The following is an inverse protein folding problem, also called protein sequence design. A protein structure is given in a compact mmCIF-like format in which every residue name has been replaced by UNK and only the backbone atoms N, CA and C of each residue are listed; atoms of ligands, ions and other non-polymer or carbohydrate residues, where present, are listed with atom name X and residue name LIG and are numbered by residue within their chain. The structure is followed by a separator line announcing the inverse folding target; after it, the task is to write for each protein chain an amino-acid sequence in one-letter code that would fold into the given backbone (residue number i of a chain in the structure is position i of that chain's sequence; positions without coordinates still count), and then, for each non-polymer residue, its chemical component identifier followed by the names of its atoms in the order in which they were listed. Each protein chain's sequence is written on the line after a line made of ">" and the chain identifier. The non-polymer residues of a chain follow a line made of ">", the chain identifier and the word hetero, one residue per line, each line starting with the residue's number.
data_IF_144417620203
#
_entry.id   IF_144417620203
#
_cell.length_a   1.000
_cell.length_b   1.000
_cell.length_c   1.000
_cell.angle_alpha   90.00
_cell.angle_beta   90.00
_cell.angle_gamma   90.00
#
_symmetry.space_group_name_H-M   'P 1'
#
loop_
_entity.id
_entity.type
_entity.pdbx_description
1 polymer ?
#
# COMPACT_ATOMS: atom_id res chain seq x y z
N UNK A 1 -44.82 -8.78 -45.65
CA UNK A 1 -43.93 -9.50 -45.02
C UNK A 1 -43.36 -8.40 -44.42
N UNK A 2 -43.02 -8.17 -43.06
CA UNK A 2 -41.32 -7.12 -42.35
C UNK A 2 -40.48 -8.05 -41.73
N UNK A 3 -39.68 -8.35 -42.25
CA UNK A 3 -38.73 -8.93 -41.33
C UNK A 3 -38.05 -7.72 -39.93
N UNK A 4 -38.45 -8.42 -39.40
CA UNK A 4 -37.75 -7.94 -37.41
C UNK A 4 -36.70 -8.32 -37.10
N UNK A 5 -35.25 -7.81 -37.79
CA UNK A 5 -34.10 -8.43 -37.21
C UNK A 5 -33.87 -7.87 -36.01
N UNK A 6 -33.21 -9.03 -35.12
CA UNK A 6 -33.47 -8.83 -33.47
C UNK A 6 -31.80 -8.77 -33.41
N UNK A 7 -30.99 -7.74 -33.21
CA UNK A 7 -29.85 -7.47 -32.70
C UNK A 7 -29.76 -7.66 -31.48
N UNK A 8 -28.90 -9.20 -30.92
CA UNK A 8 -28.50 -9.64 -29.87
C UNK A 8 -27.48 -8.43 -29.44
N UNK A 9 -27.31 -7.77 -28.66
CA UNK A 9 -26.51 -7.44 -27.53
C UNK A 9 -25.68 -8.13 -26.74
N UNK A 10 -24.49 -8.42 -26.99
CA UNK A 10 -23.44 -9.57 -26.19
C UNK A 10 -22.80 -8.10 -25.68
N UNK A 11 -23.31 -8.42 -24.26
CA UNK A 11 -22.51 -7.37 -22.94
C UNK A 11 -21.64 -8.44 -22.84
N UNK A 12 -20.17 -7.63 -23.63
CA UNK A 12 -18.82 -8.16 -23.03
C UNK A 12 -19.08 -7.85 -21.69
N UNK A 13 -19.17 -9.18 -20.78
CA UNK A 13 -18.46 -8.61 -19.08
C UNK A 13 -16.78 -8.79 -18.96
N UNK A 14 -16.33 -7.31 -18.94
CA UNK A 14 -14.44 -7.40 -19.19
C UNK A 14 -14.49 -8.06 -17.27
N UNK A 15 -14.10 -9.60 -17.73
CA UNK A 15 -13.94 -9.79 -16.08
C UNK A 15 -12.32 -9.13 -16.01
N UNK A 16 -12.10 -8.47 -14.61
CA UNK A 16 -11.00 -8.13 -14.54
C UNK A 16 -9.82 -9.23 -14.08
N UNK A 17 -8.89 -9.74 -15.00
CA UNK A 17 -8.17 -10.83 -14.89
C UNK A 17 -7.43 -10.82 -13.52
N UNK A 18 -7.68 -11.53 -13.01
CA UNK A 18 -7.26 -11.44 -11.27
C UNK A 18 -5.83 -11.93 -11.05
N UNK A 19 -5.26 -11.64 -10.82
CA UNK A 19 -3.48 -11.61 -10.20
C UNK A 19 -3.39 -13.39 -9.80
N UNK A 20 -2.50 -13.56 -10.77
CA UNK A 20 -2.11 -15.27 -10.28
C UNK A 20 -1.25 -15.20 -8.38
N UNK A 21 -1.69 -15.94 -8.03
CA UNK A 21 -0.91 -16.00 -6.32
C UNK A 21 0.77 -16.14 -6.89
N UNK A 22 1.43 -15.54 -5.84
CA UNK A 22 2.69 -15.31 -5.83
C UNK A 22 3.08 -16.79 -5.33
N UNK A 23 3.75 -17.91 -6.06
CA UNK A 23 4.19 -19.15 -5.75
C UNK A 23 4.96 -18.86 -4.40
N UNK A 24 6.01 -17.71 -4.40
CA UNK A 24 6.95 -17.11 -3.05
C UNK A 24 6.28 -16.75 -1.98
N UNK A 25 5.04 -16.34 -1.93
CA UNK A 25 3.94 -15.93 -0.33
C UNK A 25 3.39 -17.02 0.14
N UNK A 26 3.59 -16.69 1.44
CA UNK A 26 3.15 -18.25 2.25
C UNK A 26 1.73 -17.67 2.82
N UNK A 27 0.95 -18.94 1.84
CA UNK A 27 -0.56 -18.98 2.29
C UNK A 27 -1.30 -17.82 1.56
N UNK A 28 -0.72 -17.56 0.15
CA UNK A 28 -1.42 -17.00 -0.89
C UNK A 28 -2.59 -17.49 -1.20
N UNK A 29 -3.74 -16.86 -1.23
CA UNK A 29 -4.83 -17.07 -1.95
C UNK A 29 -5.37 -16.21 -3.08
N UNK A 30 -6.47 -16.50 -3.79
CA UNK A 30 -7.13 -16.11 -4.68
C UNK A 30 -7.86 -14.88 -4.11
N UNK A 31 -7.91 -13.54 -4.68
CA UNK A 31 -9.32 -12.87 -3.71
C UNK A 31 -10.61 -13.66 -3.92
N UNK A 32 -11.45 -13.35 -2.95
CA UNK A 32 -12.79 -14.10 -2.99
C UNK A 32 -13.73 -13.08 -3.49
N UNK A 33 -14.73 -13.11 -4.07
CA UNK A 33 -16.06 -12.39 -4.20
C UNK A 33 -16.49 -11.50 -3.19
N UNK A 34 -15.93 -9.89 -2.70
CA UNK A 34 -16.09 -9.14 -1.77
C UNK A 34 -15.01 -8.68 -0.67
N UNK A 35 -14.02 -8.71 -1.67
CA UNK A 35 -12.79 -7.90 -0.51
C UNK A 35 -11.57 -9.20 -0.56
N UNK A 36 -10.52 -8.38 0.42
CA UNK A 36 -9.91 -8.61 1.20
C UNK A 36 -9.70 -9.58 2.09
N UNK A 37 -9.40 -11.31 1.92
CA UNK A 37 -10.02 -11.73 3.27
C UNK A 37 -9.12 -11.75 4.00
N UNK A 38 -8.47 -12.82 4.77
CA UNK A 38 -7.25 -13.01 5.79
C UNK A 38 -6.42 -13.62 4.64
N UNK A 39 -6.51 -13.20 3.48
CA UNK A 39 -4.94 -14.03 2.47
C UNK A 39 -5.63 -13.04 0.98
N UNK A 40 -4.48 -13.08 0.11
CA UNK A 40 -4.09 -12.45 -0.92
C UNK A 40 -3.40 -12.73 -1.64
N UNK A 41 -3.00 -12.68 -3.12
CA UNK A 41 -2.21 -12.96 -4.07
C UNK A 41 -0.64 -12.98 -3.28
N UNK A 42 -0.21 -12.01 -2.58
CA UNK A 42 1.05 -11.36 -1.93
C UNK A 42 1.04 -12.51 -0.60
N UNK A 43 0.40 -13.59 -0.26
CA UNK A 43 0.69 -13.92 1.05
C UNK A 43 -0.59 -13.78 2.05
N UNK A 44 -0.71 -14.06 3.34
CA UNK A 44 -1.97 -14.52 4.46
C UNK A 44 -1.46 -12.76 5.37
N UNK A 45 -2.25 -12.66 5.39
CA UNK A 45 -2.10 -11.40 6.36
C UNK A 45 -1.38 -11.94 7.85
N UNK A 46 -1.31 -12.73 8.18
CA UNK A 46 -1.01 -13.59 9.09
C UNK A 46 0.67 -13.71 9.34
N UNK A 47 0.84 -14.46 7.69
CA UNK A 47 2.62 -14.11 7.44
C UNK A 47 2.78 -12.83 7.12
N UNK A 48 2.97 -12.16 6.27
CA UNK A 48 2.79 -10.30 6.44
C UNK A 48 3.07 -9.61 7.39
N UNK A 49 2.69 -10.58 8.61
CA UNK A 49 2.36 -9.33 10.07
C UNK A 49 3.05 -10.51 11.15
N UNK A 50 3.99 -11.64 10.70
CA UNK A 50 4.97 -11.87 11.18
C UNK A 50 5.34 -11.69 12.62
N UNK A 51 5.28 -12.12 13.66
CA UNK A 51 5.61 -11.45 14.91
C UNK A 51 4.63 -10.08 15.54
N UNK A 52 3.96 -9.92 14.79
CA UNK A 52 3.12 -8.53 15.34
C UNK A 52 2.48 -8.57 16.49
N UNK A 53 1.93 -9.92 16.85
CA UNK A 53 0.99 -10.21 17.99
C UNK A 53 2.44 -10.52 18.95
N UNK A 54 2.81 -10.94 18.71
CA UNK A 54 4.30 -11.35 20.13
C UNK A 54 5.72 -10.28 20.17
N UNK A 55 6.72 -10.81 20.03
CA UNK A 55 7.85 -10.18 20.00
C UNK A 55 8.51 -8.92 19.09
N UNK A 56 7.98 -8.75 18.10
CA UNK A 56 7.57 -7.43 17.47
C UNK A 56 7.70 -7.58 15.83
N UNK A 57 7.64 -7.81 15.20
CA UNK A 57 7.43 -7.63 13.32
C UNK A 57 8.63 -8.27 12.87
N UNK A 58 8.52 -9.44 12.16
CA UNK A 58 10.02 -9.83 11.69
C UNK A 58 9.20 -10.20 10.29
N UNK A 59 9.55 -9.18 9.13
CA UNK A 59 8.46 -9.36 8.00
C UNK A 59 9.29 -10.26 7.14
N UNK A 60 8.67 -10.98 6.29
CA UNK A 60 9.07 -12.27 5.62
C UNK A 60 9.68 -11.56 4.32
N UNK A 61 10.58 -11.94 3.29
CA UNK A 61 11.01 -11.93 2.19
C UNK A 61 10.17 -11.98 0.88
N UNK A 62 9.87 -11.07 0.56
CA UNK A 62 9.78 -10.96 -1.45
C UNK A 62 10.41 -9.85 -1.69
N UNK A 63 10.89 -9.78 -3.18
CA UNK A 63 11.74 -8.70 -3.67
C UNK A 63 10.44 -8.22 -4.74
N UNK A 64 10.48 -7.08 -4.68
CA UNK A 64 9.96 -6.13 -5.33
C UNK A 64 9.14 -6.15 -6.71
N UNK A 65 10.11 -7.57 -8.01
CA UNK A 65 9.57 -7.70 -8.45
C UNK A 65 9.08 -9.12 -8.89
N UNK A 66 8.81 -9.92 -7.31
CA UNK A 66 8.43 -10.62 -7.19
C UNK A 66 6.62 -10.36 -6.97
N UNK A 67 6.25 -9.37 -6.61
CA UNK A 67 4.94 -8.82 -5.86
C UNK A 67 3.97 -8.74 -7.55
N UNK A 68 3.17 -9.65 -7.43
CA UNK A 68 2.06 -10.02 -8.13
C UNK A 68 0.79 -8.59 -7.73
N UNK A 69 0.44 -7.85 -9.00
CA UNK A 69 -0.23 -7.20 -8.94
C UNK A 69 -1.34 -6.94 -10.18
N UNK A 70 -2.29 -6.62 -10.15
CA UNK A 70 -2.95 -5.86 -11.67
C UNK A 70 -1.58 -4.74 -12.60
N UNK A 71 -2.36 -4.50 -13.68
CA UNK A 71 -1.99 -4.11 -14.81
C UNK A 71 -2.35 -2.09 -14.40
N UNK A 72 -1.41 -1.20 -14.42
CA UNK A 72 -2.19 -0.11 -14.38
C UNK A 72 -3.34 0.46 -14.93
N UNK A 73 -3.47 -0.04 -16.79
CA UNK A 73 -4.65 0.04 -16.94
C UNK A 73 -5.64 -0.26 -16.39
N UNK A 74 -5.93 -1.42 -16.13
CA UNK A 74 -7.01 -2.16 -15.35
C UNK A 74 -6.97 -1.63 -13.91
N UNK A 75 -6.14 -1.04 -13.39
CA UNK A 75 -6.32 -0.09 -12.05
C UNK A 75 -6.98 1.60 -12.73
N UNK A 76 -6.41 2.03 -13.78
CA UNK A 76 -7.17 3.26 -13.75
C UNK A 76 -8.82 2.84 -14.31
N UNK A 77 -8.96 1.72 -14.72
CA UNK A 77 -10.71 1.59 -15.31
C UNK A 77 -11.57 1.40 -13.71
N UNK A 78 -10.71 0.91 -12.76
CA UNK A 78 -11.55 0.59 -11.42
C UNK A 78 -10.96 1.33 -10.47
N UNK A 79 -10.62 1.22 -9.04
CA UNK A 79 -10.19 1.66 -8.20
C UNK A 79 -9.56 3.01 -8.40
N UNK A 80 -8.43 2.87 -9.14
CA UNK A 80 -7.37 3.46 -9.18
C UNK A 80 -7.77 5.26 -10.19
N UNK A 81 -8.92 5.13 -10.51
CA UNK A 81 -9.64 6.08 -11.58
C UNK A 81 -9.26 7.31 -11.03
N UNK A 82 -8.82 8.32 -9.78
CA UNK A 82 -8.09 9.34 -9.37
C UNK A 82 -6.80 9.50 -10.08
N UNK A 83 -6.07 8.45 -9.77
CA UNK A 83 -4.63 8.05 -10.02
C UNK A 83 -4.34 8.03 -11.27
N UNK A 84 -5.19 8.40 -12.34
CA UNK A 84 -4.78 8.49 -13.80
C UNK A 84 -4.16 9.65 -14.68
N UNK A 85 -4.64 10.76 -13.86
CA UNK A 85 -4.23 12.19 -13.89
C UNK A 85 -2.69 12.11 -13.42
N UNK A 86 -2.22 11.03 -13.12
CA UNK A 86 -1.15 11.35 -12.03
C UNK A 86 -0.21 10.37 -12.82
N UNK A 87 -0.12 9.49 -14.01
CA UNK A 87 0.33 8.78 -14.51
C UNK A 87 1.25 8.63 -15.32
N UNK A 88 1.74 10.31 -15.87
CA UNK A 88 2.80 10.72 -16.34
C UNK A 88 4.49 10.97 -15.06
N UNK A 89 3.63 11.07 -14.22
CA UNK A 89 4.79 11.28 -12.91
C UNK A 89 5.13 9.76 -12.20
N UNK A 90 4.01 9.04 -12.21
CA UNK A 90 4.68 7.27 -11.66
C UNK A 90 5.42 7.11 -12.79
N UNK A 91 5.53 7.56 -14.13
CA UNK A 91 6.13 6.46 -15.15
C UNK A 91 7.75 7.14 -15.05
N UNK A 92 7.27 8.69 -14.84
CA UNK A 92 8.77 9.37 -14.51
C UNK A 92 9.60 8.76 -13.72
N UNK A 93 8.84 9.23 -12.61
CA UNK A 93 9.57 8.53 -11.01
C UNK A 93 9.75 7.20 -11.21
N UNK A 94 9.03 5.99 -11.69
CA UNK A 94 9.09 4.84 -11.64
C UNK A 94 10.55 4.49 -12.55
N UNK A 95 10.55 5.23 -13.97
CA UNK A 95 12.19 5.32 -14.09
C UNK A 95 13.46 5.52 -13.51
N UNK A 96 12.95 6.42 -13.15
CA UNK A 96 14.17 7.40 -12.11
C UNK A 96 14.61 6.26 -11.10
N UNK A 97 14.08 5.88 -10.59
CA UNK A 97 14.18 4.93 -9.55
C UNK A 97 14.21 3.73 -9.52
N UNK A 98 13.75 3.31 -10.62
CA UNK A 98 13.82 1.54 -11.02
C UNK A 98 12.45 1.07 -10.16
N UNK A 99 11.69 1.36 -10.29
CA UNK A 99 10.44 0.90 -9.55
C UNK A 99 9.24 0.80 -10.69
N UNK A 100 8.26 -0.49 -10.46
CA UNK A 100 7.00 -0.60 -11.78
C UNK A 100 6.24 0.60 -11.38
N UNK A 101 5.99 1.59 -11.85
CA UNK A 101 4.86 2.90 -11.72
C UNK A 101 3.38 1.93 -11.15
N UNK A 102 3.04 0.91 -11.37
CA UNK A 102 1.80 0.41 -10.99
C UNK A 102 1.91 0.55 -9.19
N UNK A 103 3.29 0.32 -8.46
CA UNK A 103 3.33 0.29 -7.51
C UNK A 103 3.49 1.80 -6.54
N UNK A 104 3.74 3.18 -7.45
CA UNK A 104 3.91 4.10 -7.15
C UNK A 104 2.64 4.37 -7.08
N UNK A 105 1.81 4.37 -8.10
CA UNK A 105 0.67 4.23 -8.47
C UNK A 105 0.06 3.86 -7.35
N UNK A 106 -0.37 2.72 -6.74
CA UNK A 106 -1.03 2.03 -5.36
C UNK A 106 -0.80 2.63 -4.46
N UNK A 107 0.75 2.87 -4.05
CA UNK A 107 1.08 3.80 -2.76
C UNK A 107 0.27 5.14 -2.50
N UNK A 108 0.24 6.01 -3.88
CA UNK A 108 -0.12 6.96 -3.96
C UNK A 108 -1.91 6.93 -3.35
N UNK A 109 -2.29 5.62 -3.80
CA UNK A 109 -3.99 6.05 -3.60
C UNK A 109 -4.16 5.20 -1.57
N UNK A 110 -3.17 4.30 -1.53
CA UNK A 110 -3.00 3.90 0.16
C UNK A 110 -2.54 5.27 0.78
N UNK A 111 -1.96 6.09 0.86
CA UNK A 111 -1.26 7.75 1.61
C UNK A 111 -2.43 8.71 1.23
N UNK A 112 -3.05 9.06 0.20
CA UNK A 112 -3.78 9.86 -0.25
C UNK A 112 -4.96 9.81 -0.92
N UNK A 113 -5.57 8.66 -1.45
CA UNK A 113 -6.54 8.42 -2.32
C UNK A 113 -5.97 8.87 -3.36
N UNK A 114 -4.84 9.28 -3.96
CA UNK A 114 -4.58 10.12 -5.42
C UNK A 114 -4.88 11.28 -5.36
N UNK A 115 -5.19 12.04 -3.96
CA UNK A 115 -5.01 13.64 -3.97
C UNK A 115 -3.67 14.32 -3.69
N UNK A 116 -3.29 15.53 -4.84
CA UNK A 116 -2.06 15.77 -4.29
C UNK A 116 -2.42 17.05 -3.53
N UNK A 117 -3.56 17.70 -2.88
CA UNK A 117 -3.84 18.64 -2.11
C UNK A 117 -3.74 17.98 -0.42
N UNK A 118 -3.51 16.38 -0.22
CA UNK A 118 -3.62 15.68 0.96
C UNK A 118 -2.96 16.89 1.88
N UNK A 119 -3.12 17.07 3.24
CA UNK A 119 -2.52 17.90 3.95
C UNK A 119 -1.97 16.98 5.05
N UNK A 120 -1.63 17.64 6.26
CA UNK A 120 -0.72 16.96 7.37
C UNK A 120 0.82 16.87 7.42
N UNK A 121 0.83 16.23 8.39
CA UNK A 121 2.86 16.48 8.48
C UNK A 121 3.67 15.90 7.39
N UNK A 122 2.95 14.99 6.55
CA UNK A 122 3.46 14.56 5.14
C UNK A 122 2.96 15.14 4.16
N UNK A 123 2.63 16.28 3.48
CA UNK A 123 1.93 16.49 2.78
C UNK A 123 2.14 16.39 1.55
N UNK A 124 0.96 15.86 0.53
CA UNK A 124 0.67 15.43 -0.72
C UNK A 124 0.52 14.28 -1.28
N UNK A 125 0.69 13.92 -2.69
CA UNK A 125 0.67 12.92 -3.44
C UNK A 125 0.41 11.46 -2.52
N UNK A 126 2.23 11.56 -2.37
CA UNK A 126 2.78 10.15 -1.89
C UNK A 126 2.79 10.22 -0.13
N UNK A 127 2.39 11.62 0.19
CA UNK A 127 3.14 11.47 1.97
C UNK A 127 3.91 11.26 2.15
N UNK A 128 4.66 12.05 1.38
CA UNK A 128 6.22 12.29 1.63
C UNK A 128 6.91 13.27 2.57
N UNK A 129 7.34 12.76 3.97
CA UNK A 129 7.76 13.72 4.79
C UNK A 129 9.39 14.49 4.60
N UNK A 130 8.46 15.87 5.32
CA UNK A 130 9.97 16.91 4.68
C UNK A 130 11.20 16.83 4.81
N UNK A 131 11.47 16.12 6.02
CA UNK A 131 12.96 15.46 5.88
C UNK A 131 13.65 14.76 4.63
N UNK A 132 12.82 14.30 4.00
CA UNK A 132 12.83 13.09 3.10
C UNK A 132 12.89 13.92 1.63
N UNK A 133 12.55 15.74 1.66
CA UNK A 133 12.52 16.10 -0.12
C UNK A 133 13.81 16.49 -0.29
N UNK A 134 13.97 16.23 -1.72
CA UNK A 134 15.18 16.31 -1.91
C UNK A 134 15.85 17.66 -2.54
N UNK A 135 17.19 18.22 -2.73
CA UNK A 135 17.46 19.01 -3.33
C UNK A 135 17.24 20.33 -1.62
N UNK A 136 16.79 19.98 -0.36
CA UNK A 136 16.98 20.89 0.54
C UNK A 136 15.81 21.42 1.12
N UNK A 137 14.84 21.28 -0.14
CA UNK A 137 13.76 21.95 0.10
C UNK A 137 13.08 21.55 1.38
N UNK A 138 12.34 22.55 2.20
CA UNK A 138 11.55 22.42 2.97
C UNK A 138 10.30 21.85 2.71
N UNK A 139 9.74 21.51 1.92
CA UNK A 139 8.26 20.75 1.48
C UNK A 139 8.41 20.67 0.18
N UNK A 140 7.97 19.00 -0.32
CA UNK A 140 8.00 18.75 -1.82
C UNK A 140 6.54 17.97 -1.98
N UNK A 141 5.58 19.04 -1.12
CA UNK A 141 4.34 18.50 -1.60
C UNK A 141 3.94 19.23 -2.94
N UNK A 142 4.39 20.48 -3.54
CA UNK A 142 4.51 20.79 -4.95
C UNK A 142 5.90 21.41 -5.53
N UNK A 143 6.19 21.03 -6.89
CA UNK A 143 5.19 20.33 -7.87
C UNK A 143 4.70 19.32 -7.38
N UNK A 144 3.77 18.33 -8.36
CA UNK A 144 3.79 17.03 -7.27
C UNK A 144 4.34 16.09 -8.38
N UNK A 145 5.38 16.17 -9.02
CA UNK A 145 6.45 15.16 -9.76
C UNK A 145 7.31 15.61 -8.68
N UNK A 146 7.82 16.44 -7.80
CA UNK A 146 8.80 16.80 -6.62
C UNK A 146 8.16 15.56 -6.09
N UNK A 147 6.80 15.33 -5.48
CA UNK A 147 6.01 14.64 -4.11
C UNK A 147 6.31 13.18 -4.41
N UNK A 148 5.80 12.52 -6.03
CA UNK A 148 6.83 11.84 -6.70
C UNK A 148 7.85 10.95 -6.67
N UNK A 149 8.81 11.88 -6.88
CA UNK A 149 9.95 11.23 -6.78
C UNK A 149 10.36 11.51 -5.66
N UNK A 150 10.05 12.29 -4.12
CA UNK A 150 9.84 11.61 -2.52
C UNK A 150 10.09 10.55 -2.27
N UNK A 151 8.47 10.08 -2.61
CA UNK A 151 7.57 9.01 -2.79
C UNK A 151 8.67 7.63 -2.58
N UNK A 152 9.21 7.69 -4.30
CA UNK A 152 10.01 6.99 -5.32
C UNK A 152 11.19 6.29 -4.27
N UNK A 153 11.38 7.79 -4.08
CA UNK A 153 13.03 7.46 -3.40
C UNK A 153 12.89 6.82 -2.17
N UNK A 154 12.18 7.68 -1.01
CA UNK A 154 12.13 6.51 -0.20
C UNK A 154 11.62 5.32 -0.27
N UNK A 155 11.11 4.80 -0.91
CA UNK A 155 10.91 3.41 -0.94
C UNK A 155 12.02 2.74 -2.18
N UNK A 156 12.88 3.27 -2.45
CA UNK A 156 14.27 2.84 -3.44
C UNK A 156 15.27 2.86 -2.12
N UNK A 157 15.51 3.54 -1.41
CA UNK A 157 15.99 3.72 -0.21
C UNK A 157 15.79 2.57 0.81
N UNK A 158 14.31 2.70 1.57
CA UNK A 158 14.09 1.46 1.90
C UNK A 158 14.39 0.06 1.32
N UNK A 159 14.56 -0.08 -0.13
CA UNK A 159 14.78 -1.43 -0.89
C UNK A 159 15.92 -1.23 -0.85
N UNK A 160 16.92 -1.11 -0.75
CA UNK A 160 18.35 -1.07 -0.99
C UNK A 160 19.05 -1.55 0.45
N UNK A 161 18.56 -0.51 1.35
CA UNK A 161 19.27 -0.55 2.81
C UNK A 161 18.26 -2.01 3.30
N UNK A 162 17.48 -2.42 2.66
CA UNK A 162 16.63 -3.96 3.26
C UNK A 162 17.11 -5.16 2.49
N UNK A 163 17.81 -5.11 1.60
CA UNK A 163 18.03 -6.20 -0.05
C UNK A 163 17.61 -6.55 -0.23
N UNK A 164 16.65 -5.36 -0.66
CA UNK A 164 15.46 -5.85 -2.00
C UNK A 164 14.01 -6.40 -1.36
N UNK A 165 13.97 -6.48 -0.06
CA UNK A 165 12.93 -7.04 0.76
C UNK A 165 12.02 -5.96 0.45
N UNK A 166 10.66 -6.48 -0.43
CA UNK A 166 9.45 -5.16 -0.82
C UNK A 166 8.80 -5.27 0.82
N UNK A 167 8.81 -6.22 1.47
CA UNK A 167 7.61 -5.88 2.70
C UNK A 167 8.29 -5.02 3.73
N UNK A 168 9.44 -5.58 3.66
CA UNK A 168 10.04 -4.36 4.83
C UNK A 168 10.34 -3.07 4.38
N UNK A 169 10.31 -2.71 2.84
CA UNK A 169 10.62 -1.29 2.59
C UNK A 169 8.90 -0.57 2.87
N UNK A 170 8.11 -1.08 2.37
CA UNK A 170 7.17 -1.72 1.81
C UNK A 170 6.14 -0.98 3.44
N UNK A 171 6.17 -1.36 4.89
CA UNK A 171 6.18 -1.42 6.07
C UNK A 171 6.74 -0.21 6.51
N UNK A 172 8.34 0.25 6.03
CA UNK A 172 8.68 1.04 6.23
C UNK A 172 8.50 2.32 6.04
N UNK A 173 7.73 2.55 4.75
CA UNK A 173 7.43 3.32 4.07
C UNK A 173 6.26 4.23 5.84
N UNK A 174 5.06 3.32 5.71
CA UNK A 174 4.58 3.59 6.59
C UNK A 174 5.09 4.08 8.03
N UNK A 175 6.28 3.34 8.14
CA UNK A 175 6.67 3.91 10.00
C UNK A 175 7.03 2.51 10.65
N UNK A 176 6.73 1.50 10.17
CA UNK A 176 6.57 0.06 10.69
C UNK A 176 8.48 0.05 10.60
N UNK A 177 8.64 -0.59 11.78
CA UNK A 177 9.90 -0.76 12.06
C UNK A 177 10.22 -2.00 12.66
N UNK A 178 11.55 -2.85 12.44
CA UNK A 178 11.94 -4.28 13.13
C UNK A 178 12.84 -4.11 14.28
N UNK A 179 13.14 -4.80 15.15
CA UNK A 179 13.79 -5.24 16.20
C UNK A 179 15.30 -4.35 15.81
N UNK A 180 16.11 -3.60 16.73
CA UNK A 180 17.37 -2.96 16.38
C UNK A 180 16.98 -1.32 16.30
N UNK A 181 15.79 -1.27 16.24
CA UNK A 181 15.39 0.33 15.96
C UNK A 181 15.60 1.43 17.12
N UNK A 182 15.40 0.97 18.11
CA UNK A 182 15.68 1.71 19.63
C UNK A 182 14.26 1.83 20.11
N UNK A 183 13.04 1.75 19.24
CA UNK A 183 12.23 1.43 19.83
C UNK A 183 11.24 0.25 20.14
N UNK A 184 10.42 0.46 21.17
CA UNK A 184 9.58 -0.84 21.37
C UNK A 184 10.51 -1.44 22.63
N UNK A 185 11.14 -1.21 23.49
CA UNK A 185 12.11 -1.97 24.33
C UNK A 185 13.30 -2.72 23.22
N UNK A 186 13.96 -2.41 22.22
CA UNK A 186 14.42 -2.36 20.89
C UNK A 186 13.90 -3.55 20.34
N UNK A 187 12.40 -3.88 20.23
CA UNK A 187 11.55 -4.58 19.23
C UNK A 187 11.28 -4.26 18.03
N UNK A 188 10.80 -5.63 17.64
CA UNK A 188 9.67 -4.93 16.51
C UNK A 188 8.68 -3.71 16.43
N UNK A 189 7.75 -3.18 16.02
CA UNK A 189 6.80 -2.87 16.00
C UNK A 189 5.99 -4.05 16.50
N UNK A 190 4.61 -4.06 17.25
CA UNK A 190 3.59 -5.03 17.96
C UNK A 190 2.30 -3.91 17.80
N UNK A 191 1.63 -4.78 17.73
CA UNK A 191 -0.12 -4.56 17.61
C UNK A 191 -0.77 -3.54 18.92
N UNK A 192 0.12 -3.78 19.80
CA UNK A 192 -0.03 -2.59 21.03
C UNK A 192 0.77 -1.92 20.97
N UNK A 193 1.95 -1.79 20.26
CA UNK A 193 2.53 -0.50 20.36
C UNK A 193 1.90 1.05 19.88
N UNK A 194 1.19 0.83 18.85
CA UNK A 194 0.40 3.00 18.59
C UNK A 194 -0.24 2.90 20.00
N UNK A 195 -0.48 2.07 20.84
CA UNK A 195 -1.16 2.37 21.58
C UNK A 195 -0.60 2.55 23.48
N UNK A 196 0.49 2.58 23.38
CA UNK A 196 0.89 2.95 24.68
C UNK A 196 1.60 4.19 24.17
N UNK A 197 1.95 4.49 25.70
CA UNK A 197 2.69 5.91 25.72
C UNK A 197 4.05 6.23 25.25
N UNK A 198 4.79 5.47 24.43
CA UNK A 198 5.48 5.52 23.22
C UNK A 198 5.29 5.64 22.40
N UNK A 199 4.62 4.67 21.95
CA UNK A 199 3.82 4.73 20.79
C UNK A 199 2.89 6.00 20.17
N UNK A 200 2.27 6.74 21.33
CA UNK A 200 1.75 7.72 21.11
C UNK A 200 2.25 8.39 20.71
N UNK A 201 3.35 8.95 21.85
CA UNK A 201 4.67 9.99 21.82
C UNK A 201 5.07 10.32 20.80
N UNK A 202 5.47 8.73 19.80
CA UNK A 202 5.86 8.88 18.90
C UNK A 202 5.54 8.95 17.07
N UNK A 203 3.91 9.12 17.30
CA UNK A 203 3.25 9.07 16.42
C UNK A 203 3.41 8.02 15.60
N UNK A 204 3.76 6.91 16.04
CA UNK A 204 4.06 6.09 14.68
C UNK A 204 3.24 4.39 15.03
N UNK A 205 3.70 3.87 14.22
CA UNK A 205 2.36 4.14 12.91
C UNK A 205 1.06 3.72 13.51
N UNK A 206 0.03 4.44 12.89
CA UNK A 206 -1.39 3.91 13.36
C UNK A 206 -2.03 2.85 12.28
N UNK A 207 -1.60 2.23 11.29
CA UNK A 207 -2.27 1.51 10.58
C UNK A 207 -1.40 0.38 10.00
N UNK A 208 -2.30 -1.07 11.19
CA UNK A 208 -1.11 -2.21 11.35
C UNK A 208 -1.55 -3.25 10.38
N UNK A 209 -2.63 -2.84 9.71
CA UNK A 209 -3.61 -3.07 8.21
C UNK A 209 -2.86 -2.77 7.19
N UNK A 210 -1.71 -2.01 7.00
CA UNK A 210 -1.11 -0.94 6.08
C UNK A 210 -0.01 -2.10 4.82
N UNK A 211 0.32 -3.01 5.11
CA UNK A 211 1.24 -4.18 4.24
C UNK A 211 -0.28 -4.98 3.74
N UNK A 212 -0.95 -5.71 4.37
CA UNK A 212 -1.95 -6.24 3.83
C UNK A 212 -2.75 -5.37 3.00
N UNK A 213 -3.56 -4.01 3.46
CA UNK A 213 -4.35 -3.48 2.12
C UNK A 213 -3.85 -2.91 1.40
N UNK A 214 -1.83 -2.90 1.54
CA UNK A 214 -1.58 -2.39 0.13
C UNK A 214 -1.07 -3.09 -0.99
N UNK A 215 -0.75 -4.69 -0.47
CA UNK A 215 -0.65 -5.80 -1.18
C UNK A 215 -1.34 -6.47 -1.58
N UNK A 216 -2.52 -6.85 -0.81
CA UNK A 216 -3.87 -7.83 -1.02
C UNK A 216 -4.71 -6.61 -1.80
N UNK A 217 -4.90 -5.81 -1.43
CA UNK A 217 -6.22 -4.66 -1.68
C UNK A 217 -5.77 -3.64 -3.00
N UNK A 218 -4.95 -2.74 -2.47
CA UNK A 218 -4.28 -1.82 -3.79
C UNK A 218 -4.01 -2.26 -4.84
N UNK A 219 -3.07 -3.34 -4.79
CA UNK A 219 -2.07 -4.11 -5.75
C UNK A 219 -3.34 -4.96 -6.79
N UNK A 220 -4.22 -5.41 -6.14
CA UNK A 220 -5.15 -6.02 -6.70
C UNK A 220 -6.42 -5.74 -7.30
N UNK A 221 -6.63 -4.45 -6.84
CA UNK A 221 -7.34 -3.32 -7.68
C UNK A 221 -9.01 -3.33 -6.02
N UNK A 222 -8.96 -3.90 -5.68
CA UNK A 222 -9.73 -3.61 -4.06
C UNK A 222 -9.31 -1.97 -3.55
N UNK A 223 -10.98 -1.71 -3.58
CA UNK A 223 -11.24 -0.41 -2.44
C UNK A 223 -10.96 -0.84 -0.79
N UNK A 224 -9.86 -0.41 -0.41
CA UNK A 224 -9.23 -0.91 0.86
C UNK A 224 -10.33 0.41 1.85
N UNK A 225 -10.48 1.45 1.56
CA UNK A 225 -11.27 2.64 2.26
C UNK A 225 -12.82 1.96 2.17
N UNK A 226 -13.32 1.48 0.97
CA UNK A 226 -14.62 1.10 1.16
C UNK A 226 -15.37 0.25 2.43
N UNK A 227 -16.48 0.33 2.25
CA UNK A 227 -17.39 0.11 3.68
C UNK A 227 -16.98 -1.49 3.70
N UNK A 228 -16.39 -2.16 2.57
CA UNK A 228 -16.82 -3.48 2.76
C UNK A 228 -15.36 -4.40 2.99
N UNK A 229 -14.26 -3.26 3.01
CA UNK A 229 -12.81 -3.76 3.19
C UNK A 229 -12.79 -4.79 4.40
N UNK A 230 -13.27 -4.73 5.68
CA UNK A 230 -13.41 -5.78 7.14
C UNK A 230 -12.16 -5.73 7.07
N UNK A 231 -10.84 -4.96 6.97
CA UNK A 231 -9.88 -5.00 7.69
C UNK A 231 -9.25 -3.73 8.25
N UNK A 232 -9.92 -2.70 8.39
CA UNK A 232 -9.45 -1.41 9.17
C UNK A 232 -9.71 -1.96 10.89
N UNK A 233 -8.61 -1.60 11.69
CA UNK A 233 -8.09 -1.93 13.15
C UNK A 233 -8.02 -3.08 13.58
N UNK A 234 -8.10 -3.96 12.91
CA UNK A 234 -8.15 -5.34 12.99
C UNK A 234 -6.66 -5.21 14.23
N UNK A 235 -5.64 -4.76 14.04
CA UNK A 235 -4.49 -5.23 14.59
C UNK A 235 -4.44 -4.03 15.27
N UNK A 236 -4.50 -2.61 15.13
CA UNK A 236 -4.62 -1.23 16.25
C UNK A 236 -5.33 -1.00 17.36
N UNK A 237 -4.49 -1.58 18.62
CA UNK A 237 -4.76 -1.72 19.38
C UNK A 237 -5.88 -2.33 20.10
N UNK A 238 -5.59 -3.65 19.76
CA UNK A 238 -7.08 -4.84 19.91
C UNK A 238 -7.93 -4.39 19.13
N UNK A 239 -7.80 -4.23 17.76
CA UNK A 239 -8.78 -3.95 16.75
C UNK A 239 -10.01 -2.40 17.24
N UNK A 240 -9.37 -1.50 18.20
CA UNK A 240 -10.26 -0.49 18.56
C UNK A 240 -9.61 0.44 17.39
N UNK A 241 -10.24 0.42 16.24
CA UNK A 241 -10.10 2.20 15.48
C UNK A 241 -10.99 3.04 15.93
N UNK A 242 -10.88 3.80 16.75
CA UNK A 242 -11.93 5.28 17.01
C UNK A 242 -11.32 6.38 15.94
N UNK A 243 -12.43 6.40 15.00
CA UNK A 243 -12.37 7.63 14.03
C UNK A 243 -11.74 6.78 12.47
N UNK A 244 -12.26 8.19 11.80
CA UNK A 244 -11.92 7.61 10.16
C UNK A 244 -10.37 7.44 9.78
N UNK A 245 -9.38 7.99 10.59
CA UNK A 245 -7.93 8.03 10.61
C UNK A 245 -6.95 7.39 10.73
N UNK A 246 -7.39 6.47 11.66
CA UNK A 246 -6.42 5.47 13.24
C UNK A 246 -6.29 4.08 12.56
N UNK A 247 -6.61 4.04 11.41
CA UNK A 247 -6.75 2.55 10.67
C UNK A 247 -6.49 2.44 9.48
#
# INVERSE_FOLDING_TARGET
>A
MRSISYFSAAALAAGMAQAATNPKAQGACSPTKGGVGACGPNGSEQWLNTGLTGDGWKPPFLDINELTHISLDSYYSGVGKNCKKYDSYFKSSGKKYNIDPAILAFLAMQESSCNADEGGPTPGLMQCAPANCQNGKKSCQYPVQDNVDCGAHVLRSGLDGNGGNAIKAIGAYNGWFTAGSGLNGNKGITEKYPCSSEGKKNGLPQNLNYIHETLNGWFQGYDMYGKDSGLHGKYNCQGRCTGSNLC
#
